data_IF_993698570091
#
_entry.id   IF_993698570091
#
_cell.length_a   1.000
_cell.length_b   1.000
_cell.length_c   1.000
_cell.angle_alpha   90.00
_cell.angle_beta   90.00
_cell.angle_gamma   90.00
#
_symmetry.space_group_name_H-M   'P 1'
#
loop_
_entity.id
_entity.type
_entity.pdbx_description
1 polymer ?
#
# COMPACT_ATOMS: atom_id res chain seq x y z
N UNK A 1 38.84 7.89 20.51
CA UNK A 1 38.46 8.52 19.70
C UNK A 1 38.50 7.43 18.71
N UNK A 2 38.79 6.05 18.17
CA UNK A 2 38.06 5.00 17.76
C UNK A 2 36.85 4.96 18.00
N UNK A 3 36.27 5.29 19.19
CA UNK A 3 35.08 4.44 19.33
C UNK A 3 33.72 5.53 19.41
N UNK A 4 34.27 6.97 19.21
CA UNK A 4 33.23 7.94 18.99
C UNK A 4 33.01 7.77 17.75
N UNK A 5 34.02 7.71 16.66
CA UNK A 5 33.72 7.59 15.47
C UNK A 5 33.19 6.18 15.04
N UNK A 6 33.04 5.38 15.54
CA UNK A 6 31.96 4.48 14.98
C UNK A 6 30.94 4.80 15.46
N UNK A 7 30.78 4.95 17.03
CA UNK A 7 29.08 5.40 16.92
C UNK A 7 28.83 6.49 16.22
N UNK A 8 29.26 6.91 16.17
CA UNK A 8 29.38 8.12 15.00
C UNK A 8 28.23 7.57 13.41
N UNK A 9 29.02 6.84 12.68
CA UNK A 9 28.73 5.86 11.99
C UNK A 9 27.48 5.25 11.92
N UNK A 10 27.37 4.45 12.97
CA UNK A 10 26.63 3.57 13.35
C UNK A 10 24.71 4.29 13.09
N UNK A 11 25.29 5.77 13.48
CA UNK A 11 24.16 6.74 13.55
C UNK A 11 23.53 7.29 12.40
N UNK A 12 24.80 7.22 11.78
CA UNK A 12 24.43 7.55 9.95
C UNK A 12 23.50 6.75 9.66
N UNK A 13 23.76 5.44 9.59
CA UNK A 13 23.48 4.38 9.14
C UNK A 13 22.11 4.30 9.19
N UNK A 14 21.73 4.15 10.92
CA UNK A 14 20.25 4.34 11.27
C UNK A 14 19.38 5.22 10.90
N UNK A 15 19.95 6.16 10.67
CA UNK A 15 18.70 7.16 9.82
C UNK A 15 18.54 6.64 8.40
N UNK A 16 20.18 6.16 7.91
CA UNK A 16 19.23 5.87 6.49
C UNK A 16 18.73 4.92 6.11
N UNK A 17 18.70 3.94 7.29
CA UNK A 17 17.33 2.80 7.07
C UNK A 17 16.02 3.54 7.44
N UNK A 18 16.06 4.22 8.51
CA UNK A 18 14.78 5.08 8.56
C UNK A 18 14.03 6.00 7.11
N UNK A 19 14.47 6.21 6.46
CA UNK A 19 14.31 6.87 5.10
C UNK A 19 13.84 5.84 4.14
N UNK A 20 13.89 4.67 4.08
CA UNK A 20 14.22 3.49 3.31
C UNK A 20 12.25 2.56 3.39
N UNK A 21 11.29 3.26 3.62
CA UNK A 21 10.21 3.05 3.26
C UNK A 21 9.62 2.78 1.87
N UNK A 22 8.82 1.40 1.83
CA UNK A 22 8.41 1.35 0.11
C UNK A 22 7.17 1.97 0.05
N UNK A 23 6.20 2.00 -1.17
CA UNK A 23 4.94 2.51 -1.41
C UNK A 23 4.94 1.32 -2.06
N UNK A 24 3.52 0.76 -1.98
CA UNK A 24 2.61 0.29 -2.72
C UNK A 24 2.22 1.02 -3.75
N UNK A 25 2.22 0.49 -5.15
CA UNK A 25 1.40 0.69 -6.18
C UNK A 25 0.22 -0.16 -6.55
N UNK A 26 -0.67 -0.91 -6.78
CA UNK A 26 -1.66 -1.62 -6.81
C UNK A 26 -3.00 -1.11 -8.11
N UNK A 27 -2.81 -1.47 -9.15
CA UNK A 27 -3.71 -1.20 -10.06
C UNK A 27 -5.01 -2.25 -9.74
N UNK A 28 -6.21 -1.43 -10.18
CA UNK A 28 -7.71 -1.93 -10.07
C UNK A 28 -8.13 -1.14 -11.30
N UNK A 29 -8.06 -2.33 -12.55
CA UNK A 29 -8.37 -2.37 -13.59
C UNK A 29 -8.88 -3.28 -13.94
N UNK A 30 -9.94 -3.29 -14.99
CA UNK A 30 -10.71 -3.73 -15.26
C UNK A 30 -12.18 -4.03 -15.17
N UNK A 31 -13.04 -5.40 -14.85
CA UNK A 31 -14.20 -5.57 -14.19
C UNK A 31 -13.72 -6.34 -13.23
N UNK A 32 -14.69 -5.28 -11.84
CA UNK A 32 -14.68 -5.90 -10.69
C UNK A 32 -15.17 -6.96 -10.38
N UNK A 33 -14.73 -8.49 -9.82
CA UNK A 33 -14.91 -9.43 -9.86
C UNK A 33 -14.50 -9.77 -7.91
N UNK A 34 -15.91 -11.43 -7.76
CA UNK A 34 -14.77 -11.92 -6.40
C UNK A 34 -13.73 -12.25 -6.17
N UNK A 35 -13.12 -12.51 -7.04
CA UNK A 35 -11.33 -12.50 -6.63
C UNK A 35 -10.79 -11.30 -6.69
N UNK A 36 -11.02 -10.17 -6.91
CA UNK A 36 -10.32 -8.97 -6.39
C UNK A 36 -10.05 -8.70 -4.72
N UNK A 37 -11.19 -8.76 -3.96
CA UNK A 37 -11.39 -8.52 -2.50
C UNK A 37 -9.93 -9.50 -1.90
N UNK A 38 -10.24 -11.07 -2.08
CA UNK A 38 -9.41 -11.42 -1.78
C UNK A 38 -7.65 -11.10 -2.24
N UNK A 39 -7.43 -10.59 -3.12
CA UNK A 39 -5.87 -10.05 -3.92
C UNK A 39 -5.60 -9.15 -3.25
N UNK A 40 -6.71 -8.27 -2.77
CA UNK A 40 -6.56 -6.41 -1.99
C UNK A 40 -6.18 -6.99 -0.79
N UNK A 41 -7.42 -7.86 -0.16
CA UNK A 41 -6.45 -8.25 1.34
C UNK A 41 -5.10 -8.60 1.30
N UNK A 42 -4.34 -9.32 0.49
CA UNK A 42 -3.44 -10.14 0.13
C UNK A 42 -2.26 -8.83 0.67
N UNK A 43 -1.96 -7.54 -0.28
CA UNK A 43 -1.65 -6.87 -0.40
C UNK A 43 -1.55 -6.10 0.44
N UNK A 44 -2.67 -5.56 1.11
CA UNK A 44 -2.86 -4.60 2.49
C UNK A 44 -1.96 -5.26 3.33
N UNK A 45 -2.39 -6.88 3.60
CA UNK A 45 -2.06 -7.48 5.43
C UNK A 45 -0.10 -7.93 4.55
N UNK A 46 0.22 -7.71 3.70
CA UNK A 46 1.75 -7.48 2.97
C UNK A 46 2.27 -6.16 3.43
N UNK A 47 1.56 -5.11 3.01
CA UNK A 47 1.96 -3.82 3.27
C UNK A 47 2.18 -3.43 4.62
N UNK A 48 1.38 -3.56 5.22
CA UNK A 48 1.40 -3.91 6.88
C UNK A 48 2.37 -4.48 7.57
N UNK A 49 2.52 -5.60 7.46
CA UNK A 49 3.41 -6.18 7.34
C UNK A 49 4.97 -5.62 7.20
N UNK A 50 4.84 -5.34 5.80
CA UNK A 50 6.51 -4.34 5.69
C UNK A 50 6.45 -3.17 5.84
N UNK A 51 5.45 -2.36 6.84
CA UNK A 51 5.25 -1.38 7.32
C UNK A 51 5.17 -0.49 6.08
N UNK A 52 4.82 -0.03 5.02
CA UNK A 52 4.71 0.73 4.14
C UNK A 52 4.15 1.85 4.46
N UNK A 53 5.04 3.13 3.77
CA UNK A 53 4.54 4.23 3.61
C UNK A 53 2.66 4.66 3.63
N UNK A 54 2.45 3.96 2.40
CA UNK A 54 1.54 4.13 1.71
C UNK A 54 1.03 2.71 0.67
N UNK A 55 -0.31 2.99 0.16
CA UNK A 55 -0.78 1.90 -0.59
C UNK A 55 -1.60 3.17 -1.68
N UNK A 56 -0.89 3.35 -3.26
CA UNK A 56 -1.57 4.22 -4.10
C UNK A 56 -2.82 3.20 -4.78
N UNK A 57 -3.66 2.92 -4.95
CA UNK A 57 -4.53 2.48 -5.93
C UNK A 57 -4.71 3.20 -7.21
N UNK A 58 -4.36 2.56 -8.47
CA UNK A 58 -4.88 3.16 -9.63
C UNK A 58 -6.19 2.69 -10.17
N UNK A 59 -6.61 3.33 -10.32
CA UNK A 59 -7.98 2.34 -10.65
C UNK A 59 -8.43 3.14 -12.15
N UNK A 60 -8.90 2.31 -12.83
CA UNK A 60 -9.69 2.81 -13.79
C UNK A 60 -10.53 1.41 -14.36
N UNK A 61 -11.75 1.59 -14.00
CA UNK A 61 -12.89 0.41 -13.93
C UNK A 61 -14.19 0.76 -14.56
N UNK A 62 -15.15 0.13 -14.96
CA UNK A 62 -16.52 0.59 -15.23
C UNK A 62 -17.37 0.04 -13.99
N UNK A 63 -16.67 -0.93 -13.02
CA UNK A 63 -17.25 -1.10 -12.15
C UNK A 63 -17.52 -2.50 -12.34
N UNK A 64 -18.47 -2.96 -11.58
CA UNK A 64 -18.64 -5.08 -11.46
C UNK A 64 -19.51 -5.25 -10.64
N UNK A 65 -19.55 -6.06 -9.86
CA UNK A 65 -20.08 -7.31 -8.90
C UNK A 65 -20.08 -5.46 -7.59
N UNK A 66 -21.68 -5.33 -7.06
CA UNK A 66 -21.80 -4.40 -6.19
C UNK A 66 -20.86 -5.52 -4.69
N UNK A 67 -21.67 -6.83 -4.80
CA UNK A 67 -20.94 -7.19 -3.27
C UNK A 67 -19.58 -7.38 -3.29
N UNK A 68 -18.61 -7.30 -4.63
CA UNK A 68 -17.23 -6.96 -4.25
C UNK A 68 -16.91 -6.08 -4.06
N UNK A 69 -17.39 -5.24 -4.42
CA UNK A 69 -17.11 -3.30 -4.33
C UNK A 69 -16.89 -2.86 -2.78
N UNK A 70 -18.41 -3.51 -2.44
CA UNK A 70 -18.34 -3.26 -0.70
C UNK A 70 -17.32 -4.00 -0.11
N UNK A 71 -16.89 -5.21 -0.48
CA UNK A 71 -16.28 -5.62 0.59
C UNK A 71 -14.69 -4.95 0.53
N UNK A 72 -13.88 -4.36 -0.98
CA UNK A 72 -13.06 -3.80 -1.47
C UNK A 72 -13.45 -2.50 -0.74
N UNK A 73 -14.21 -2.07 -0.48
CA UNK A 73 -14.49 -0.76 0.32
C UNK A 73 -14.19 -0.67 1.67
N UNK A 74 -14.55 -2.07 2.15
CA UNK A 74 -14.12 -2.58 4.10
C UNK A 74 -13.00 -2.67 3.92
N UNK A 75 -12.57 -3.45 2.97
CA UNK A 75 -10.77 -3.99 2.94
C UNK A 75 -10.20 -2.53 3.00
N UNK A 76 -10.38 -1.55 2.16
CA UNK A 76 -9.52 -0.23 1.84
C UNK A 76 -9.71 0.43 3.64
N UNK A 77 -11.04 0.34 3.90
CA UNK A 77 -11.65 1.18 5.33
C UNK A 77 -10.68 0.73 6.44
N UNK A 78 -10.34 -0.69 6.69
CA UNK A 78 -9.63 -1.14 7.87
C UNK A 78 -8.23 -1.17 7.95
N UNK A 79 -7.74 -0.68 6.52
CA UNK A 79 -6.35 -0.64 6.33
C UNK A 79 -5.83 0.19 7.29
N UNK A 80 -4.60 -0.64 7.97
CA UNK A 80 -3.23 0.20 9.00
C UNK A 80 -2.34 1.34 8.39
N UNK A 81 -2.24 0.83 6.97
CA UNK A 81 -1.41 2.11 5.70
C UNK A 81 -2.29 2.56 5.41
N UNK A 82 -1.77 4.35 4.79
CA UNK A 82 -2.25 5.33 4.47
C UNK A 82 -2.68 4.71 2.90
N UNK A 83 -3.48 5.00 2.86
CA UNK A 83 -4.29 4.67 1.40
C UNK A 83 -4.56 5.64 0.47
N UNK A 84 -4.26 5.81 -0.77
CA UNK A 84 -4.34 6.80 -1.98
C UNK A 84 -4.89 6.42 -3.51
N UNK A 85 -6.01 6.61 -3.12
CA UNK A 85 -6.55 6.14 -4.87
C UNK A 85 -5.79 7.17 -5.71
N UNK A 86 -5.99 7.29 -7.14
CA UNK A 86 -5.44 7.78 -8.18
C UNK A 86 -6.68 7.45 -8.87
N UNK A 87 -7.53 8.34 -9.59
CA UNK A 87 -8.13 7.74 -10.47
C UNK A 87 -7.89 8.34 -11.82
N UNK A 88 -7.05 6.84 -12.76
CA UNK A 88 -6.74 7.36 -13.99
C UNK A 88 -7.60 7.71 -15.20
N UNK A 89 -8.59 6.74 -15.69
CA UNK A 89 -9.76 7.17 -16.63
C UNK A 89 -10.75 7.86 -15.90
N UNK A 90 -11.87 6.21 -15.06
CA UNK A 90 -13.19 6.11 -14.38
C UNK A 90 -12.57 5.17 -13.31
N UNK A 91 -13.90 5.37 -12.76
CA UNK A 91 -13.80 4.46 -11.75
C UNK A 91 -15.45 4.59 -11.14
N UNK A 92 -16.36 4.06 -12.26
CA UNK A 92 -17.78 4.24 -12.28
C UNK A 92 -18.46 2.89 -11.11
#
# INVERSE_FOLDING_TARGET
MQHNFILFIISLFSFIIADNQSVYHVPIHGTIDMGLPHYLQRVIDQAESEEAAAIIFDIDTFGGRVDAATQIKDIILDSKVTTVAFINKRAI
#
